data_IF_136665666210
#
_entry.id   IF_136665666210
#
_cell.length_a   1.000
_cell.length_b   1.000
_cell.length_c   1.000
_cell.angle_alpha   90.00
_cell.angle_beta   90.00
_cell.angle_gamma   90.00
#
_symmetry.space_group_name_H-M   'P 1'
#
loop_
_entity.id
_entity.type
_entity.pdbx_description
1 polymer ?
#
# COMPACT_ATOMS: atom_id res chain seq x y z
N UNK A 1 28.57 -10.42 -14.23
CA UNK A 1 27.79 -9.68 -14.67
C UNK A 1 26.77 -9.57 -14.73
N UNK A 2 26.72 -10.56 -16.04
CA UNK A 2 25.08 -11.03 -16.54
C UNK A 2 23.83 -11.48 -15.86
N UNK A 3 24.55 -12.32 -15.06
CA UNK A 3 23.44 -12.40 -13.68
C UNK A 3 22.95 -11.74 -12.58
N UNK A 4 23.77 -10.91 -12.45
CA UNK A 4 23.55 -10.01 -11.25
C UNK A 4 22.54 -8.95 -12.07
N UNK A 5 23.04 -8.66 -12.80
CA UNK A 5 22.13 -7.76 -14.02
C UNK A 5 20.49 -7.85 -14.10
N UNK A 6 20.25 -8.92 -13.77
CA UNK A 6 19.36 -10.16 -14.75
C UNK A 6 18.18 -9.95 -13.49
N UNK A 7 19.14 -10.25 -12.09
CA UNK A 7 18.41 -10.10 -10.70
C UNK A 7 18.45 -8.75 -10.14
N UNK A 8 18.58 -7.51 -10.52
CA UNK A 8 18.31 -6.72 -10.37
C UNK A 8 16.86 -5.98 -11.37
N UNK A 9 17.74 -6.48 -12.69
CA UNK A 9 15.82 -6.20 -13.43
C UNK A 9 14.39 -6.87 -13.38
N UNK A 10 14.98 -7.87 -12.90
CA UNK A 10 13.42 -9.01 -12.01
C UNK A 10 12.67 -8.15 -11.07
N UNK A 11 13.97 -7.64 -9.76
CA UNK A 11 13.61 -7.37 -8.76
C UNK A 11 12.96 -5.62 -9.08
N UNK A 12 13.48 -4.88 -9.92
CA UNK A 12 12.77 -3.61 -10.58
C UNK A 12 11.47 -3.52 -10.78
N UNK A 13 11.51 -4.97 -12.11
CA UNK A 13 9.70 -5.33 -12.75
C UNK A 13 8.83 -5.77 -11.53
N UNK A 14 8.89 -6.36 -10.75
CA UNK A 14 8.10 -7.01 -9.55
C UNK A 14 8.03 -5.33 -8.23
N UNK A 15 9.05 -4.92 -8.28
CA UNK A 15 8.50 -3.77 -6.85
C UNK A 15 7.54 -2.68 -8.40
N UNK A 16 7.89 -2.59 -9.25
CA UNK A 16 6.81 -1.86 -10.43
C UNK A 16 5.80 -2.75 -10.50
N UNK A 17 5.41 -3.94 -10.59
CA UNK A 17 4.10 -4.38 -10.28
C UNK A 17 3.29 -4.30 -9.11
N UNK A 18 4.09 -4.68 -7.79
CA UNK A 18 3.80 -4.29 -6.58
C UNK A 18 3.50 -2.98 -6.34
N UNK A 19 3.85 -2.30 -6.86
CA UNK A 19 3.25 -0.46 -6.69
C UNK A 19 2.05 0.01 -7.57
N UNK A 20 1.59 -0.89 -9.01
CA UNK A 20 0.75 -0.70 -9.52
C UNK A 20 -0.46 -1.30 -8.69
N UNK A 21 -0.56 -2.34 -8.49
CA UNK A 21 -1.16 -3.30 -7.70
C UNK A 21 -1.47 -2.55 -6.43
N UNK A 22 -0.31 -2.09 -5.63
CA UNK A 22 -1.19 -1.06 -4.71
C UNK A 22 -1.81 0.22 -4.57
N UNK A 23 -1.29 0.71 -5.78
CA UNK A 23 -2.64 1.92 -6.55
C UNK A 23 -4.20 1.43 -6.56
N UNK A 24 -3.58 0.50 -7.62
CA UNK A 24 -5.22 -0.41 -7.53
C UNK A 24 -6.25 -0.83 -6.53
N UNK A 25 -5.61 -0.75 -5.23
CA UNK A 25 -5.80 -1.14 -4.12
C UNK A 25 -6.79 -0.21 -3.61
N UNK A 26 -8.00 -0.13 -3.10
CA UNK A 26 -8.86 0.65 -2.08
C UNK A 26 -8.21 1.78 -0.93
N UNK A 27 -6.71 1.70 -1.04
CA UNK A 27 -6.04 2.48 0.10
C UNK A 27 -6.73 3.68 -0.48
N UNK A 28 -7.62 3.82 1.17
CA UNK A 28 -8.00 5.42 1.26
C UNK A 28 -6.96 6.32 1.89
N UNK A 29 -6.45 7.13 1.24
CA UNK A 29 -5.40 7.74 2.08
C UNK A 29 -6.19 9.12 3.05
N UNK A 30 -5.49 8.97 4.20
CA UNK A 30 -5.68 9.44 5.30
C UNK A 30 -4.62 10.43 5.63
N UNK A 31 -4.41 11.49 6.65
CA UNK A 31 -3.17 12.06 7.05
C UNK A 31 -4.16 12.01 8.53
N UNK A 32 -4.97 11.42 8.85
CA UNK A 32 -4.97 11.06 10.37
C UNK A 32 -6.06 9.50 10.87
N UNK A 33 -6.15 9.36 11.83
CA UNK A 33 -7.10 7.90 12.26
C UNK A 33 -8.41 8.48 12.26
N UNK A 34 -8.58 9.78 12.13
CA UNK A 34 -9.83 10.00 12.21
C UNK A 34 -10.81 10.30 10.67
N UNK A 35 -9.97 10.19 9.93
CA UNK A 35 -10.25 10.32 8.21
C UNK A 35 -10.73 8.81 7.50
N UNK A 36 -10.43 7.65 8.64
CA UNK A 36 -10.33 6.12 8.44
C UNK A 36 -11.57 5.37 9.12
N UNK A 37 -12.10 6.33 10.14
CA UNK A 37 -13.30 6.31 10.77
C UNK A 37 -14.52 6.33 9.82
N UNK A 38 -14.89 6.86 8.33
CA UNK A 38 -15.65 7.30 7.80
C UNK A 38 -16.06 6.20 6.54
N UNK A 39 -14.61 5.56 6.66
CA UNK A 39 -14.35 4.29 5.73
C UNK A 39 -14.38 3.25 6.25
N UNK A 40 -13.85 2.54 7.65
CA UNK A 40 -14.20 1.49 7.99
C UNK A 40 -15.46 1.55 8.80
N UNK A 41 -16.10 1.74 8.30
CA UNK A 41 -17.81 1.58 8.77
C UNK A 41 -17.86 0.70 9.82
N UNK A 42 -17.36 0.92 11.13
CA UNK A 42 -17.73 0.37 12.50
C UNK A 42 -16.71 -0.95 12.96
N UNK A 43 -15.52 -0.41 12.34
CA UNK A 43 -14.54 -1.20 13.18
C UNK A 43 -14.42 -0.33 14.54
N UNK A 44 -13.87 -0.94 15.04
CA UNK A 44 -13.17 -0.15 16.38
C UNK A 44 -11.86 0.42 16.41
N UNK A 45 -10.86 -0.22 15.70
CA UNK A 45 -9.86 0.08 15.47
C UNK A 45 -9.24 0.57 13.86
N UNK A 46 -9.91 1.68 13.33
CA UNK A 46 -9.35 1.90 12.14
C UNK A 46 -8.05 3.45 12.59
N UNK A 47 -6.86 2.97 11.96
CA UNK A 47 -5.41 3.45 11.69
C UNK A 47 -5.22 4.37 10.29
N UNK A 48 -4.47 5.39 10.52
CA UNK A 48 -3.65 5.62 9.41
C UNK A 48 -2.56 5.09 9.51
N UNK A 49 -2.08 4.32 8.69
CA UNK A 49 -0.24 4.13 9.08
C UNK A 49 -0.12 4.09 7.82
N UNK A 50 1.15 4.87 7.08
CA UNK A 50 1.73 5.48 5.76
C UNK A 50 1.05 6.28 4.83
N UNK A 51 0.23 6.86 5.72
CA UNK A 51 -1.26 7.54 4.78
C UNK A 51 -1.93 6.64 3.98
N UNK A 52 -2.15 5.48 4.88
CA UNK A 52 -2.78 4.53 3.88
C UNK A 52 -4.09 4.31 5.48
N UNK A 53 -5.64 3.96 5.23
CA UNK A 53 -6.69 3.46 6.31
C UNK A 53 -6.38 1.80 6.16
N UNK A 54 -6.10 1.36 6.96
CA UNK A 54 -6.35 0.29 7.71
C UNK A 54 -7.31 -0.20 8.81
N UNK A 55 -8.37 -0.93 8.21
CA UNK A 55 -9.47 -1.43 8.94
C UNK A 55 -9.19 -2.89 9.58
N UNK A 56 -9.54 -3.44 10.63
CA UNK A 56 -9.00 -4.18 11.57
C UNK A 56 -10.06 -4.54 12.64
#
# INVERSE_FOLDING_TARGET
MDAVLKFVYTMILYLFLLHVIAEDFPFHKCEKDEDCLEICADDQMAMCILNVCFCY
#
